data_IF_374727665515
#
_entry.id   IF_374727665515
#
_cell.length_a   1.000
_cell.length_b   1.000
_cell.length_c   1.000
_cell.angle_alpha   90.00
_cell.angle_beta   90.00
_cell.angle_gamma   90.00
#
_symmetry.space_group_name_H-M   'P 1'
#
loop_
_entity.id
_entity.type
_entity.pdbx_description
1 polymer ?
#
# COMPACT_ATOMS: atom_id res chain seq x y z
N UNK A 1 40.56 -15.94 -0.44
CA UNK A 1 39.70 -16.44 -0.48
C UNK A 1 38.40 -15.69 0.81
N UNK A 2 37.72 -14.61 0.45
CA UNK A 2 36.61 -14.02 0.94
C UNK A 2 35.35 -14.23 0.51
N UNK A 3 34.60 -14.96 0.50
CA UNK A 3 33.02 -15.25 -0.01
C UNK A 3 31.77 -14.41 0.22
N UNK A 4 31.56 -13.86 -1.07
CA UNK A 4 30.29 -12.25 -1.23
C UNK A 4 28.86 -13.11 -0.45
N UNK A 5 28.74 -13.67 -0.04
CA UNK A 5 27.29 -14.16 -0.04
C UNK A 5 26.29 -12.79 1.27
N UNK A 6 25.70 -12.33 0.79
CA UNK A 6 24.52 -10.98 1.54
C UNK A 6 23.78 -10.81 0.28
N UNK A 7 23.47 -11.42 -0.79
CA UNK A 7 22.35 -10.91 -1.54
C UNK A 7 20.77 -11.54 -1.16
N UNK A 8 20.54 -10.54 -0.49
CA UNK A 8 18.74 -10.31 -0.04
C UNK A 8 18.34 -10.62 -1.52
N UNK A 9 17.71 -12.19 -1.63
CA UNK A 9 17.18 -12.52 -2.62
C UNK A 9 15.74 -11.46 -2.99
N UNK A 10 15.32 -11.26 -3.89
CA UNK A 10 14.47 -10.91 -4.27
C UNK A 10 13.36 -12.03 -4.58
N UNK A 11 12.28 -12.06 -3.89
CA UNK A 11 11.29 -13.84 -4.24
C UNK A 11 10.86 -13.76 -5.88
N UNK A 12 11.16 -14.37 -6.63
CA UNK A 12 10.87 -15.08 -8.26
C UNK A 12 9.83 -15.63 -7.65
N UNK A 13 8.59 -14.45 -8.43
CA UNK A 13 7.54 -14.77 -8.55
C UNK A 13 7.18 -14.84 -10.17
N UNK A 14 6.75 -16.06 -10.79
CA UNK A 14 6.30 -16.19 -12.13
C UNK A 14 4.87 -16.16 -12.08
N UNK A 15 4.37 -15.34 -12.36
CA UNK A 15 2.61 -15.16 -12.46
C UNK A 15 2.18 -16.06 -12.71
N UNK A 16 1.59 -16.90 -13.45
CA UNK A 16 1.12 -17.79 -13.97
C UNK A 16 -0.61 -16.88 -14.07
N UNK A 17 -1.39 -17.40 -15.25
CA UNK A 17 -2.62 -17.21 -15.09
C UNK A 17 -3.61 -17.27 -14.10
N UNK A 18 -3.36 -18.53 -13.51
CA UNK A 18 -4.16 -19.44 -12.19
C UNK A 18 -3.89 -19.13 -10.96
N UNK A 19 -2.32 -17.97 -11.21
CA UNK A 19 -1.72 -17.26 -9.68
C UNK A 19 -2.78 -16.01 -9.65
N UNK A 20 -3.09 -15.57 -10.63
CA UNK A 20 -3.93 -14.07 -10.28
C UNK A 20 -5.14 -14.38 -10.26
N UNK A 21 -6.43 -15.50 -10.45
CA UNK A 21 -7.86 -15.59 -10.34
C UNK A 21 -7.32 -16.13 -8.91
N UNK A 22 -6.47 -16.82 -8.07
CA UNK A 22 -5.88 -17.26 -6.67
C UNK A 22 -6.33 -16.13 -6.03
N UNK A 23 -4.85 -15.47 -6.46
CA UNK A 23 -4.80 -14.11 -5.85
C UNK A 23 -5.98 -12.82 -5.46
N UNK A 24 -7.00 -12.74 -6.54
CA UNK A 24 -8.11 -12.29 -6.29
C UNK A 24 -9.27 -12.73 -5.93
N UNK A 25 -9.39 -14.33 -5.70
CA UNK A 25 -9.91 -15.11 -4.69
C UNK A 25 -9.43 -14.93 -3.27
N UNK A 26 -8.59 -14.74 -3.15
CA UNK A 26 -8.32 -14.72 -1.81
C UNK A 26 -8.63 -13.53 -1.41
N UNK A 27 -7.71 -11.97 -2.17
CA UNK A 27 -8.43 -10.96 -1.48
C UNK A 27 -9.51 -10.75 -1.46
N UNK A 28 -10.43 -11.13 -2.32
CA UNK A 28 -12.05 -11.20 -2.07
C UNK A 28 -12.35 -11.80 -0.88
N UNK A 29 -12.21 -13.50 -0.72
CA UNK A 29 -12.64 -13.64 0.25
C UNK A 29 -12.04 -13.23 2.01
N UNK A 30 -11.02 -12.56 1.84
CA UNK A 30 -10.60 -12.11 3.01
C UNK A 30 -11.34 -10.80 3.73
N UNK A 31 -11.55 -10.30 2.54
CA UNK A 31 -12.53 -8.52 2.05
C UNK A 31 -13.58 -9.49 2.72
N UNK A 32 -14.42 -10.00 2.43
CA UNK A 32 -15.83 -10.61 2.89
C UNK A 32 -15.30 -11.36 4.21
N UNK A 33 -14.61 -11.80 4.73
CA UNK A 33 -14.47 -12.68 5.85
C UNK A 33 -14.30 -11.39 7.17
N UNK A 34 -14.18 -9.57 6.58
CA UNK A 34 -13.64 -8.34 7.43
C UNK A 34 -15.61 -8.51 7.64
N UNK A 35 -16.57 -8.44 6.53
CA UNK A 35 -17.58 -7.69 6.15
C UNK A 35 -18.33 -8.55 7.43
N UNK A 36 -18.32 -9.89 6.93
CA UNK A 36 -19.35 -10.95 8.18
C UNK A 36 -18.95 -11.03 9.66
N UNK A 37 -17.26 -10.44 9.67
CA UNK A 37 -16.82 -10.21 11.21
C UNK A 37 -17.55 -9.34 11.94
N UNK A 38 -17.38 -7.72 11.01
CA UNK A 38 -17.59 -6.68 11.65
C UNK A 38 -19.46 -6.79 11.33
N UNK A 39 -20.24 -7.63 10.59
CA UNK A 39 -21.63 -7.48 10.67
C UNK A 39 -21.93 -8.66 12.30
N UNK A 40 -21.25 -9.76 11.88
CA UNK A 40 -21.47 -10.19 13.62
C UNK A 40 -21.29 -9.32 14.92
N UNK A 41 -19.95 -8.88 14.75
CA UNK A 41 -19.52 -8.07 16.19
C UNK A 41 -20.85 -7.02 16.74
N UNK A 42 -21.11 -6.20 15.42
CA UNK A 42 -22.40 -5.21 15.33
C UNK A 42 -23.54 -6.26 16.00
N UNK A 43 -24.30 -6.95 15.42
CA UNK A 43 -25.32 -7.40 16.03
C UNK A 43 -25.18 -7.98 17.24
N UNK A 44 -23.75 -8.68 17.46
CA UNK A 44 -24.16 -9.04 18.53
C UNK A 44 -23.93 -8.19 19.36
N UNK A 45 -23.43 -6.96 19.79
CA UNK A 45 -23.24 -6.25 20.55
C UNK A 45 -24.66 -5.20 20.48
N UNK A 46 -25.51 -5.64 19.21
CA UNK A 46 -26.88 -4.88 19.61
C UNK A 46 -27.30 -5.68 20.60
N UNK A 47 -27.56 -7.15 20.19
CA UNK A 47 -28.43 -7.54 20.50
C UNK A 47 -28.34 -7.78 22.34
N UNK A 48 -26.54 -8.05 22.38
CA UNK A 48 -26.35 -7.58 24.10
C UNK A 48 -26.98 -6.44 24.52
N UNK A 49 -26.40 -4.73 24.24
CA UNK A 49 -26.99 -3.61 24.38
C UNK A 49 -28.26 -3.61 24.87
N UNK A 50 -29.19 -4.33 23.70
CA UNK A 50 -30.89 -3.92 23.94
C UNK A 50 -31.18 -4.59 25.63
N UNK A 51 -30.86 -5.68 25.34
CA UNK A 51 -31.28 -7.17 26.59
C UNK A 51 -30.92 -6.51 27.68
N UNK A 52 -29.40 -6.09 27.83
CA UNK A 52 -29.15 -5.61 29.21
C UNK A 52 -29.49 -3.64 29.74
N UNK A 53 -30.20 -3.31 28.37
CA UNK A 53 -30.33 -1.95 28.61
C UNK A 53 -29.00 -1.09 28.58
N UNK A 54 -27.89 -1.46 28.27
CA UNK A 54 -26.39 -0.29 28.42
C UNK A 54 -26.59 0.06 27.68
N UNK A 55 -26.63 1.41 27.93
CA UNK A 55 -26.33 2.46 27.02
C UNK A 55 -24.39 2.46 26.58
N UNK A 56 -23.65 2.25 27.25
CA UNK A 56 -22.40 1.87 26.91
C UNK A 56 -22.08 0.70 25.66
N UNK A 57 -22.47 -0.15 25.73
CA UNK A 57 -22.60 -1.28 24.84
C UNK A 57 -23.47 -0.96 23.82
N UNK A 58 -24.42 -0.41 23.97
CA UNK A 58 -25.00 0.14 22.24
C UNK A 58 -24.21 1.43 21.54
N UNK A 59 -23.47 2.09 21.89
CA UNK A 59 -22.37 3.18 21.67
C UNK A 59 -21.34 2.26 21.18
N UNK A 60 -20.85 1.49 21.52
CA UNK A 60 -19.91 0.20 21.04
C UNK A 60 -20.62 -0.50 19.44
N UNK A 61 -21.48 -0.62 20.02
CA UNK A 61 -22.30 -1.22 18.47
C UNK A 61 -22.60 -0.48 17.23
N UNK A 62 -22.69 0.83 17.89
CA UNK A 62 -22.78 2.34 16.50
C UNK A 62 -21.10 2.49 16.08
N UNK A 63 -20.10 2.78 16.77
CA UNK A 63 -18.96 2.54 16.81
C UNK A 63 -18.19 1.36 15.78
N UNK A 64 -18.63 0.03 15.89
CA UNK A 64 -18.77 -0.82 15.18
C UNK A 64 -19.44 -0.97 13.81
N UNK A 65 -20.19 0.08 13.54
CA UNK A 65 -21.06 0.11 12.68
C UNK A 65 -20.51 0.87 11.74
N UNK A 66 -19.93 2.11 12.21
CA UNK A 66 -18.31 2.58 11.25
C UNK A 66 -17.25 1.52 10.64
N UNK A 67 -16.72 0.74 11.45
CA UNK A 67 -16.02 -0.01 11.27
C UNK A 67 -16.54 -1.23 9.81
N UNK A 68 -18.17 -1.52 10.37
CA UNK A 68 -18.88 -2.19 9.38
C UNK A 68 -18.74 -1.43 8.12
N UNK A 69 -18.66 -0.39 8.22
CA UNK A 69 -19.02 0.90 6.72
C UNK A 69 -17.21 0.50 6.30
N UNK A 70 -16.55 1.05 7.06
CA UNK A 70 -15.17 0.76 6.27
C UNK A 70 -14.67 -0.64 5.84
N UNK A 71 -15.06 -1.61 6.45
CA UNK A 71 -15.12 -3.04 5.47
C UNK A 71 -15.92 -3.29 4.41
N UNK A 72 -16.79 -2.73 3.96
CA UNK A 72 -18.32 -2.77 3.11
C UNK A 72 -17.18 -2.04 1.66
N UNK A 73 -16.93 -0.72 1.64
CA UNK A 73 -15.96 -0.38 1.54
C UNK A 73 -14.67 -0.81 1.00
N UNK A 74 -13.54 -1.31 1.52
CA UNK A 74 -12.59 -2.19 1.40
C UNK A 74 -13.11 -3.43 0.00
N UNK A 75 -13.92 -3.86 0.49
CA UNK A 75 -14.62 -5.08 -0.60
C UNK A 75 -15.04 -4.52 -1.79
N UNK A 76 -15.35 -3.25 -1.59
CA UNK A 76 -16.38 -2.52 -3.10
C UNK A 76 -14.82 -2.61 -3.91
N UNK A 77 -13.55 -1.88 -3.20
CA UNK A 77 -12.81 -1.41 -4.04
C UNK A 77 -11.81 -3.04 -4.72
N UNK A 78 -11.82 -3.71 -3.57
CA UNK A 78 -10.92 -4.92 -4.01
C UNK A 78 -11.83 -5.76 -5.10
N UNK A 79 -13.14 -5.25 -5.21
CA UNK A 79 -14.33 -6.17 -6.17
C UNK A 79 -13.82 -5.51 -7.71
N UNK A 80 -13.96 -3.74 -7.50
CA UNK A 80 -14.05 -3.06 -8.32
C UNK A 80 -12.07 -2.75 -8.99
N UNK A 81 -11.46 -2.45 -7.94
CA UNK A 81 -10.17 -2.81 -8.50
C UNK A 81 -9.52 -4.10 -9.56
N UNK A 82 -10.08 -5.14 -9.54
CA UNK A 82 -10.20 -6.28 -9.50
C UNK A 82 -10.62 -5.88 -11.50
N UNK A 83 -11.61 -5.46 -11.79
CA UNK A 83 -12.29 -5.10 -13.43
C UNK A 83 -10.84 -4.71 -14.63
N UNK A 84 -11.10 -5.68 -15.60
CA UNK A 84 -10.16 -5.22 -16.59
C UNK A 84 -10.51 -4.20 -16.76
N UNK A 85 -9.53 -3.30 -17.59
CA UNK A 85 -9.61 -2.17 -18.61
C UNK A 85 -10.65 -2.54 -19.54
N UNK A 86 -11.54 -0.95 -19.58
CA UNK A 86 -12.62 -0.88 -20.05
C UNK A 86 -12.29 0.58 -20.59
N UNK A 87 -13.50 1.08 -21.96
CA UNK A 87 -13.59 2.03 -22.76
C UNK A 87 -13.36 3.31 -21.78
N UNK A 88 -13.94 3.23 -20.59
CA UNK A 88 -13.79 4.83 -19.63
C UNK A 88 -12.74 4.47 -18.78
N UNK A 89 -11.98 3.25 -18.33
CA UNK A 89 -10.91 3.28 -17.60
C UNK A 89 -9.71 2.40 -18.41
N UNK A 90 -9.00 2.71 -19.60
CA UNK A 90 -8.54 2.08 -20.48
C UNK A 90 -6.97 1.73 -19.68
N UNK A 91 -6.72 2.33 -18.53
CA UNK A 91 -5.54 1.68 -17.53
C UNK A 91 -6.13 0.63 -16.68
N UNK A 92 -7.74 0.43 -16.59
CA UNK A 92 -8.21 -0.37 -15.51
C UNK A 92 -8.65 -0.07 -14.37
N UNK A 93 -9.08 -0.69 -13.46
CA UNK A 93 -9.72 0.16 -12.47
C UNK A 93 -8.51 0.11 -11.02
N UNK A 94 -6.93 -0.29 -10.76
CA UNK A 94 -6.69 0.04 -9.80
C UNK A 94 -6.53 0.74 -8.56
N UNK A 95 -6.80 1.96 -9.27
CA UNK A 95 -6.27 3.68 -8.20
C UNK A 95 -7.50 3.49 -7.31
N UNK A 96 -8.79 2.47 -7.68
CA UNK A 96 -10.08 2.30 -6.65
C UNK A 96 -9.79 1.91 -5.19
N UNK A 97 -8.21 1.13 -5.25
CA UNK A 97 -7.88 0.58 -3.99
C UNK A 97 -7.57 1.80 -3.32
N UNK A 98 -6.63 2.37 -3.69
CA UNK A 98 -5.28 3.92 -3.54
C UNK A 98 -7.25 4.78 -2.82
N UNK A 99 -8.14 5.08 -3.39
CA UNK A 99 -9.19 6.09 -3.25
C UNK A 99 -9.71 5.22 -1.99
N UNK A 100 -10.26 3.99 -1.67
CA UNK A 100 -10.59 3.45 -0.73
C UNK A 100 -9.11 3.61 0.47
N UNK A 101 -8.36 3.22 0.41
CA UNK A 101 -7.09 3.47 1.31
C UNK A 101 -6.79 4.94 1.90
N UNK A 102 -7.27 5.86 0.90
CA UNK A 102 -7.42 7.47 2.00
C UNK A 102 -8.79 7.77 2.50
N UNK A 103 -9.77 7.21 1.92
CA UNK A 103 -11.03 7.50 2.43
C UNK A 103 -10.88 6.60 4.27
N UNK A 104 -10.51 5.35 4.23
CA UNK A 104 -10.43 4.91 5.35
C UNK A 104 -9.31 5.64 5.95
N UNK A 105 -8.28 6.09 5.90
CA UNK A 105 -6.88 7.57 6.29
C UNK A 105 -7.77 8.58 6.92
N UNK A 106 -8.87 8.88 6.26
CA UNK A 106 -10.07 9.77 6.29
C UNK A 106 -10.50 9.36 7.58
N UNK A 107 -11.42 8.20 7.60
CA UNK A 107 -12.09 7.74 8.62
C UNK A 107 -11.48 7.81 9.91
N UNK A 108 -9.70 7.23 10.09
CA UNK A 108 -9.25 6.82 11.14
C UNK A 108 -8.92 7.92 11.46
N UNK A 109 -8.65 9.16 11.27
CA UNK A 109 -8.30 10.21 11.48
C UNK A 109 -9.13 11.21 12.66
N UNK A 110 -10.77 11.00 11.83
CA UNK A 110 -11.94 11.63 12.18
C UNK A 110 -12.31 10.89 13.87
N UNK A 111 -11.68 9.60 13.93
CA UNK A 111 -11.45 8.83 15.12
C UNK A 111 -10.80 8.75 15.96
N UNK A 112 -9.12 9.25 15.36
CA UNK A 112 -8.20 9.66 16.28
C UNK A 112 -8.94 11.03 17.49
N UNK A 113 -9.56 12.04 16.57
CA UNK A 113 -9.77 13.53 16.32
C UNK A 113 -10.45 13.00 17.89
N UNK A 114 -11.68 12.23 17.45
CA UNK A 114 -13.03 12.39 18.65
C UNK A 114 -12.17 11.68 19.72
N UNK A 115 -11.73 10.79 19.62
CA UNK A 115 -10.85 10.01 20.95
C UNK A 115 -10.33 11.41 21.83
N UNK A 116 -9.36 12.68 21.23
CA UNK A 116 -8.57 13.43 21.67
C UNK A 116 -9.54 14.45 22.22
N UNK A 117 -10.67 15.11 21.42
CA UNK A 117 -11.69 15.97 22.19
C UNK A 117 -12.60 15.19 23.32
N UNK A 118 -12.57 13.77 23.45
CA UNK A 118 -13.15 13.07 24.62
C UNK A 118 -12.54 12.96 25.59
N UNK A 119 -11.18 12.67 25.27
CA UNK A 119 -9.80 12.71 26.54
C UNK A 119 -9.83 14.39 26.94
N UNK A 120 -10.14 15.14 26.41
CA UNK A 120 -9.60 16.64 26.76
C UNK A 120 -10.64 16.79 27.50
N UNK A 121 -12.27 16.55 27.21
CA UNK A 121 -13.45 16.64 27.99
C UNK A 121 -13.65 16.04 29.15
N UNK A 122 -12.88 14.76 29.62
CA UNK A 122 -12.57 14.22 30.48
C UNK A 122 -11.49 14.57 31.58
N UNK A 123 -10.45 15.23 30.87
CA UNK A 123 -9.87 15.68 31.50
C UNK A 123 -10.63 17.05 32.40
N UNK A 124 -11.15 17.90 31.86
CA UNK A 124 -12.02 19.46 32.50
C UNK A 124 -12.92 18.80 33.28
N UNK A 125 -13.74 17.92 33.35
CA UNK A 125 -15.05 17.41 33.50
C UNK A 125 -14.94 16.17 34.22
N UNK A 126 -13.70 15.36 35.47
CA UNK A 126 -14.03 14.28 35.47
C UNK A 126 -15.39 13.70 35.67
N UNK A 127 -15.18 12.47 35.18
CA UNK A 127 -16.52 11.47 34.98
C UNK A 127 -16.31 10.37 35.81
N UNK A 128 -16.97 10.34 37.00
CA UNK A 128 -16.73 8.27 37.85
C UNK A 128 -17.22 7.15 36.69
N UNK A 129 -15.80 6.33 36.24
CA UNK A 129 -15.94 5.56 35.43
C UNK A 129 -17.35 4.47 36.02
N UNK A 130 -17.87 4.29 34.98
CA UNK A 130 -19.26 3.59 35.56
C UNK A 130 -18.80 2.01 35.45
N UNK A 131 -20.17 1.00 35.31
CA UNK A 131 -19.66 -0.47 36.09
C UNK A 131 -19.63 -0.86 34.33
N UNK A 132 -18.20 -1.32 34.74
CA UNK A 132 -17.12 -1.59 33.16
C UNK A 132 -17.87 -2.85 33.33
N UNK A 133 -18.41 -4.17 33.14
CA UNK A 133 -18.02 -5.59 33.34
C UNK A 133 -18.71 -6.17 32.22
N UNK A 134 -19.94 -5.56 31.65
CA UNK A 134 -19.98 -6.30 30.59
C UNK A 134 -19.57 -5.88 29.29
N UNK A 135 -19.89 -4.17 29.03
CA UNK A 135 -18.98 -3.85 27.92
C UNK A 135 -17.38 -3.68 27.58
N UNK A 136 -16.63 -4.37 29.35
CA UNK A 136 -14.91 -4.52 28.96
C UNK A 136 -15.01 -6.07 28.14
N UNK A 137 -15.65 -7.05 28.53
CA UNK A 137 -15.92 -8.06 28.34
C UNK A 137 -16.30 -8.54 26.71
N UNK A 138 -16.69 -7.08 26.46
CA UNK A 138 -17.90 -7.26 24.55
C UNK A 138 -16.43 -6.65 24.18
N UNK A 139 -15.54 -5.34 24.91
CA UNK A 139 -14.35 -4.82 24.13
C UNK A 139 -13.53 -5.72 23.83
N UNK A 140 -13.09 -6.61 24.69
CA UNK A 140 -12.14 -7.52 24.49
C UNK A 140 -12.59 -8.84 24.02
N UNK A 141 -13.37 -9.56 23.59
CA UNK A 141 -14.03 -10.48 22.41
C UNK A 141 -14.11 -9.78 20.70
N UNK A 142 -14.46 -8.42 21.20
CA UNK A 142 -14.12 -7.81 19.47
C UNK A 142 -12.51 -7.58 19.61
N UNK A 143 -11.62 -7.27 20.41
CA UNK A 143 -10.44 -7.09 19.98
C UNK A 143 -9.24 -8.45 19.24
N UNK A 144 -10.03 -9.05 20.61
CA UNK A 144 -9.61 -10.68 19.84
C UNK A 144 -9.33 -11.09 18.26
N UNK A 145 -11.06 -10.73 17.93
CA UNK A 145 -11.76 -10.90 16.97
C UNK A 145 -10.77 -9.79 15.54
N UNK A 146 -10.84 -8.74 15.92
CA UNK A 146 -10.04 -7.98 15.22
C UNK A 146 -8.63 -7.87 15.01
N UNK A 147 -7.73 -8.99 15.88
CA UNK A 147 -6.53 -9.23 15.95
C UNK A 147 -6.40 -10.08 14.84
N UNK A 148 -7.29 -11.22 14.95
CA UNK A 148 -7.22 -12.41 14.45
C UNK A 148 -7.33 -11.93 12.52
N UNK A 149 -8.85 -11.06 12.60
CA UNK A 149 -9.47 -10.77 11.10
C UNK A 149 -8.04 -9.66 10.43
N UNK A 150 -7.71 -8.79 11.35
CA UNK A 150 -6.38 -7.55 10.53
C UNK A 150 -5.18 -8.53 10.53
N UNK A 151 -4.75 -9.42 11.16
CA UNK A 151 -3.40 -10.15 10.77
C UNK A 151 -3.56 -11.03 9.56
N UNK A 152 -4.64 -11.91 8.95
CA UNK A 152 -4.91 -12.39 7.76
C UNK A 152 -5.37 -10.87 6.74
N UNK A 153 -5.65 -10.32 7.05
CA UNK A 153 -6.15 -8.77 5.95
C UNK A 153 -5.01 -8.09 6.03
N UNK A 154 -3.71 -7.91 6.62
CA UNK A 154 -2.21 -7.88 6.53
C UNK A 154 -1.36 -8.34 5.54
N UNK A 155 -1.75 -10.18 6.23
CA UNK A 155 -1.09 -11.20 5.76
C UNK A 155 -1.55 -10.95 3.61
N UNK A 156 -2.82 -11.01 3.37
CA UNK A 156 -2.76 -11.15 2.30
C UNK A 156 -2.97 -10.00 1.53
N UNK A 157 -3.16 -9.02 2.05
CA UNK A 157 -2.50 -7.80 1.51
C UNK A 157 -1.60 -7.00 1.34
N UNK A 158 -0.59 -7.84 1.67
CA UNK A 158 1.06 -7.60 1.72
C UNK A 158 1.35 -8.48 0.66
N UNK A 159 0.74 -9.91 0.44
CA UNK A 159 1.19 -10.69 -0.50
C UNK A 159 0.43 -10.55 -1.59
N UNK A 160 -0.66 -9.89 -1.72
CA UNK A 160 -1.29 -9.53 -3.32
C UNK A 160 -1.52 -7.86 -3.40
N UNK A 161 -0.43 -7.39 -2.44
CA UNK A 161 -0.32 -5.64 -2.79
C UNK A 161 -1.45 -4.87 -3.10
N UNK A 162 -2.19 -5.23 -2.10
CA UNK A 162 -3.35 -4.63 -1.94
C UNK A 162 -3.77 -3.70 -0.92
N UNK A 163 -4.00 -2.22 -1.65
CA UNK A 163 -3.69 -1.13 -0.89
C UNK A 163 -5.04 -1.13 -0.09
N UNK A 164 -6.38 -1.19 -0.23
CA UNK A 164 -7.51 -1.09 0.31
C UNK A 164 -7.30 -2.49 1.81
N UNK A 165 -7.29 -4.10 1.19
CA UNK A 165 -7.37 -4.68 2.20
C UNK A 165 -6.12 -4.10 3.07
N UNK A 166 -4.83 -3.76 2.91
CA UNK A 166 -3.64 -2.98 4.32
C UNK A 166 -4.78 -1.87 5.08
N UNK A 167 -5.36 -1.10 4.28
CA UNK A 167 -6.25 0.08 5.05
C UNK A 167 -7.33 -0.51 5.98
N UNK A 168 -8.16 -1.29 5.41
CA UNK A 168 -9.05 -2.56 6.35
C UNK A 168 -8.41 -3.10 7.56
N UNK A 169 -7.22 -3.34 6.77
CA UNK A 169 -6.30 -4.08 8.45
C UNK A 169 -6.29 -3.05 9.66
N UNK A 170 -5.23 -1.53 9.13
CA UNK A 170 -5.02 -1.07 9.93
C UNK A 170 -6.36 -0.37 10.97
N UNK A 171 -7.40 -0.20 9.86
CA UNK A 171 -8.89 0.66 10.23
C UNK A 171 -9.26 -1.07 11.94
N UNK A 172 -9.12 -1.72 11.83
CA UNK A 172 -9.26 -2.93 12.91
C UNK A 172 -8.27 -3.13 13.50
N UNK A 173 -7.33 -2.78 13.44
CA UNK A 173 -5.92 -2.54 14.39
C UNK A 173 -6.03 -1.66 15.44
N UNK A 174 -6.29 -0.36 14.63
CA UNK A 174 -6.75 0.89 15.80
C UNK A 174 -7.54 0.76 16.96
N UNK A 175 -8.91 -0.57 16.15
CA UNK A 175 -9.79 -0.32 17.35
C UNK A 175 -9.24 -1.45 18.63
N UNK A 176 -8.79 -2.06 18.09
CA UNK A 176 -7.79 -2.55 19.06
C UNK A 176 -6.70 -2.20 20.08
N UNK A 177 -5.73 -1.05 19.38
CA UNK A 177 -5.17 -0.12 20.31
C UNK A 177 -6.16 0.71 21.08
N UNK A 178 -6.99 1.22 20.29
CA UNK A 178 -8.21 1.79 21.69
C UNK A 178 -8.49 0.90 22.63
N UNK A 179 -8.66 -0.07 22.18
CA UNK A 179 -9.14 -0.80 23.53
C UNK A 179 -8.31 -1.88 24.32
N UNK A 180 -6.81 -1.65 23.78
CA UNK A 180 -5.93 -1.69 24.87
C UNK A 180 -5.44 -1.12 25.86
N UNK A 181 -5.18 0.79 25.25
CA UNK A 181 -5.00 1.83 25.84
C UNK A 181 -6.53 1.98 27.08
N UNK A 182 -7.70 2.08 26.93
CA UNK A 182 -8.75 1.99 27.96
C UNK A 182 -8.47 0.80 28.84
N UNK A 183 -8.09 -0.35 28.76
CA UNK A 183 -7.73 -1.33 29.40
C UNK A 183 -6.36 -1.02 30.32
N UNK A 184 -5.50 -0.69 29.99
CA UNK A 184 -4.33 -0.25 30.33
C UNK A 184 -4.33 0.86 31.68
N UNK A 185 -5.48 1.87 30.90
CA UNK A 185 -5.97 3.05 32.25
C UNK A 185 -6.46 2.36 33.36
N UNK A 186 -7.60 1.89 32.79
CA UNK A 186 -8.23 1.38 34.20
C UNK A 186 -7.45 0.43 34.92
N UNK A 187 -6.40 -0.61 34.05
CA UNK A 187 -5.34 -1.27 35.23
C UNK A 187 -4.83 0.03 35.89
N UNK A 188 -3.94 0.82 35.39
CA UNK A 188 -3.31 1.52 35.99
C UNK A 188 -3.92 2.29 37.28
N UNK A 189 -5.50 2.57 36.94
CA UNK A 189 -5.81 3.15 38.27
C UNK A 189 -6.14 2.31 39.27
N UNK A 190 -6.93 1.09 39.09
CA UNK A 190 -6.60 -0.09 40.13
C UNK A 190 -5.62 -0.57 40.82
N UNK A 191 -4.49 -0.40 40.19
CA UNK A 191 -2.92 -0.76 41.03
C UNK A 191 -2.91 0.59 41.60
N UNK A 192 -2.87 1.42 40.87
CA UNK A 192 -2.18 2.62 41.80
C UNK A 192 -3.49 3.17 43.33
N UNK A 193 -4.68 2.66 43.05
CA UNK A 193 -5.53 3.08 44.03
C UNK A 193 -4.84 2.31 45.38
N UNK A 194 -4.91 0.83 45.14
CA UNK A 194 -3.70 0.09 46.08
C UNK A 194 -2.75 0.24 46.21
N UNK A 195 -1.84 1.38 45.68
CA UNK A 195 -0.85 1.67 46.51
C UNK A 195 -0.28 2.95 46.43
N UNK A 196 -1.23 4.02 46.05
CA UNK A 196 -1.22 5.12 47.05
C UNK A 196 -2.97 5.29 47.12
N UNK A 197 -3.32 5.27 48.38
CA UNK A 197 -4.65 5.18 48.63
C UNK A 197 -4.95 6.42 48.43
N UNK A 198 -5.96 6.94 48.12
CA UNK A 198 -6.46 8.69 48.21
C UNK A 198 -6.38 9.50 46.92
N UNK A 199 -5.00 9.25 45.97
CA UNK A 199 -4.31 9.74 45.13
C UNK A 199 -5.53 10.26 44.05
N UNK A 200 -6.08 11.20 43.67
CA UNK A 200 -6.88 10.93 41.99
C UNK A 200 -6.08 10.58 41.17
N UNK A 201 -6.22 9.42 40.38
CA UNK A 201 -5.55 8.80 39.42
C UNK A 201 -7.02 8.68 37.83
N UNK A 202 -7.99 9.30 38.71
CA UNK A 202 -8.73 9.38 36.80
C UNK A 202 -8.38 10.44 35.86
N UNK A 203 -7.51 11.02 35.78
CA UNK A 203 -6.60 11.32 34.66
C UNK A 203 -5.75 10.51 33.94
N UNK A 204 -5.63 9.08 34.42
CA UNK A 204 -4.86 8.16 33.74
C UNK A 204 -5.31 7.83 32.59
N UNK A 205 -6.96 7.60 32.52
CA UNK A 205 -7.42 6.99 31.41
C UNK A 205 -7.43 8.05 30.19
N UNK A 206 -7.68 9.52 29.97
CA UNK A 206 -8.06 9.99 29.08
C UNK A 206 -5.90 10.72 28.61
N UNK A 207 -5.09 10.60 29.33
CA UNK A 207 -3.76 10.73 29.26
C UNK A 207 -3.04 9.34 28.57
N UNK A 208 -3.94 8.69 28.67
CA UNK A 208 -3.31 7.12 28.31
C UNK A 208 -4.33 6.65 26.91
N UNK A 209 -5.67 7.68 26.87
CA UNK A 209 -6.61 7.78 25.33
C UNK A 209 -5.56 8.57 24.45
N UNK A 210 -4.96 9.67 25.61
CA UNK A 210 -4.69 10.86 24.41
C UNK A 210 -3.35 9.69 23.49
N UNK A 211 -2.16 9.13 24.62
CA UNK A 211 -1.56 8.56 23.87
C UNK A 211 -1.41 7.31 22.84
N UNK A 212 -2.38 6.76 22.88
CA UNK A 212 -2.63 5.96 21.84
C UNK A 212 -3.11 6.67 20.57
N UNK A 213 -4.06 7.81 20.98
CA UNK A 213 -4.43 8.91 19.59
C UNK A 213 -3.36 9.30 18.84
N UNK A 214 -2.39 9.65 19.47
CA UNK A 214 -1.28 9.71 18.58
C UNK A 214 -0.76 8.80 17.34
N UNK A 215 -0.53 7.45 18.54
CA UNK A 215 -0.09 6.43 17.34
C UNK A 215 -1.28 6.01 16.35
N UNK A 216 -2.16 5.88 16.51
CA UNK A 216 -3.25 5.82 15.27
C UNK A 216 -2.94 7.23 14.76
N UNK A 217 -3.24 8.84 14.48
CA UNK A 217 -2.81 9.31 13.77
C UNK A 217 -1.13 8.94 12.71
N UNK A 218 -0.85 8.50 13.30
CA UNK A 218 0.66 7.95 13.28
C UNK A 218 0.68 7.13 11.71
N UNK A 219 -0.23 6.20 12.15
CA UNK A 219 -0.58 5.14 11.13
C UNK A 219 -1.50 5.37 9.81
N UNK A 220 -2.46 6.59 10.22
CA UNK A 220 -3.71 6.95 9.33
C UNK A 220 -2.62 7.62 7.94
N UNK A 221 -1.68 8.75 9.21
CA UNK A 221 -0.59 9.30 8.26
C UNK A 221 -0.05 9.15 7.19
N UNK A 222 0.20 7.56 7.77
CA UNK A 222 1.50 6.68 7.12
C UNK A 222 0.44 6.25 6.07
N UNK A 223 -0.45 5.74 6.11
CA UNK A 223 -1.77 5.24 5.22
C UNK A 223 -2.63 6.31 3.90
N UNK A 224 -2.54 7.35 4.24
CA UNK A 224 -2.92 8.54 3.52
C UNK A 224 -1.61 9.25 2.90
N UNK A 225 -0.49 8.46 3.33
CA UNK A 225 1.25 8.91 2.09
C UNK A 225 1.10 7.93 1.56
N UNK A 226 0.96 7.21 1.76
CA UNK A 226 1.22 5.71 0.81
C UNK A 226 0.10 5.46 -0.92
N UNK A 227 -1.46 6.12 -0.20
CA UNK A 227 -2.41 5.91 -1.07
C UNK A 227 -2.58 7.27 -2.00
N UNK A 228 -2.35 8.08 -1.39
CA UNK A 228 -1.81 9.71 -1.57
C UNK A 228 -0.56 9.60 -2.88
N UNK A 229 0.58 8.66 -2.48
CA UNK A 229 1.55 8.80 -3.43
C UNK A 229 1.23 8.30 -5.17
N UNK A 230 0.59 7.21 -4.89
CA UNK A 230 -0.21 6.26 -5.75
C UNK A 230 -1.06 7.11 -6.60
N UNK A 231 -2.21 7.91 -6.47
CA UNK A 231 -3.03 8.29 -7.41
C UNK A 231 -2.32 9.72 -7.76
N UNK A 232 -0.95 9.86 -7.05
CA UNK A 232 -0.25 10.97 -7.84
C UNK A 232 0.83 10.74 -8.54
N UNK A 233 0.67 9.40 -9.16
CA UNK A 233 1.87 8.95 -9.88
C UNK A 233 2.92 8.91 -9.51
N UNK A 234 3.46 8.73 -8.09
CA UNK A 234 4.61 8.44 -7.77
C UNK A 234 5.87 7.41 -8.38
N UNK A 235 6.52 7.05 -8.39
CA UNK A 235 7.37 6.20 -9.07
C UNK A 235 7.34 5.41 -8.14
N UNK A 236 7.41 4.11 -8.56
CA UNK A 236 7.61 2.22 -7.89
C UNK A 236 8.68 2.32 -7.07
N UNK A 237 8.70 2.02 -6.15
CA UNK A 237 10.10 1.67 -5.17
C UNK A 237 11.27 1.49 -5.60
N UNK A 238 12.52 2.23 -4.74
CA UNK A 238 13.76 2.74 -5.55
C UNK A 238 14.15 0.94 -5.42
N UNK A 239 14.23 -0.13 -5.02
CA UNK A 239 14.37 -1.33 -5.01
C UNK A 239 13.82 -1.93 -6.49
N UNK A 240 12.64 -1.78 -6.75
CA UNK A 240 12.20 -1.89 -8.17
C UNK A 240 12.70 -1.60 -9.56
N UNK A 241 12.76 -0.11 -9.29
CA UNK A 241 13.54 1.19 -10.32
C UNK A 241 15.27 0.13 -10.43
N UNK A 242 15.43 -0.03 -9.27
CA UNK A 242 16.63 -0.01 -9.30
C UNK A 242 17.10 -1.77 -10.01
N UNK A 243 16.49 -2.39 -9.90
CA UNK A 243 16.35 -4.08 -10.35
C UNK A 243 16.33 -3.47 -12.08
N UNK A 244 15.28 -2.84 -12.54
CA UNK A 244 14.47 -2.74 -13.67
C UNK A 244 15.98 -2.07 -14.37
N UNK A 245 16.65 -0.97 -13.69
CA UNK A 245 17.99 -0.93 -14.43
C UNK A 245 18.81 -2.05 -14.68
N UNK A 246 19.44 -2.55 -13.81
CA UNK A 246 20.26 -3.01 -13.69
C UNK A 246 20.03 -4.37 -14.85
N UNK A 247 18.60 -4.54 -14.90
CA UNK A 247 18.06 -6.03 -15.83
C UNK A 247 18.11 -5.41 -17.45
N UNK A 248 17.83 -3.98 -17.42
CA UNK A 248 18.26 -3.74 -19.05
C UNK A 248 19.49 -3.08 -19.21
N UNK A 249 20.33 -2.55 -18.40
CA UNK A 249 21.89 -2.40 -18.61
C UNK A 249 22.53 -4.03 -18.98
N UNK A 250 22.27 -4.89 -18.33
CA UNK A 250 22.68 -6.33 -18.22
C UNK A 250 22.26 -6.89 -19.99
N UNK A 251 21.89 -6.03 -21.01
CA UNK A 251 21.95 -6.72 -22.30
C UNK A 251 22.56 -5.88 -23.38
N UNK A 252 23.63 -5.28 -22.32
CA UNK A 252 24.78 -5.16 -23.31
C UNK A 252 25.81 -6.02 -23.85
N UNK A 253 25.52 -5.55 -25.60
CA UNK A 253 26.13 -4.09 -25.80
C UNK A 253 24.81 -4.42 -27.18
N UNK A 254 24.31 -5.07 -27.12
CA UNK A 254 22.92 -5.27 -27.71
C UNK A 254 22.12 -3.73 -27.67
N UNK A 255 21.93 -3.42 -26.57
CA UNK A 255 21.25 -2.48 -25.79
C UNK A 255 22.41 -1.27 -25.63
N UNK A 256 22.48 -0.33 -26.45
CA UNK A 256 23.66 0.81 -26.01
C UNK A 256 23.34 1.51 -24.97
N UNK A 257 21.68 2.43 -24.92
CA UNK A 257 20.94 2.60 -24.12
C UNK A 257 19.78 2.33 -23.19
N UNK A 258 19.02 3.36 -22.05
CA UNK A 258 18.19 3.85 -22.17
C UNK A 258 17.95 5.09 -21.45
N UNK A 259 16.39 5.55 -21.31
CA UNK A 259 16.25 6.98 -20.79
C UNK A 259 14.96 7.19 -20.48
N UNK A 260 14.69 8.49 -20.25
CA UNK A 260 13.27 8.71 -19.75
C UNK A 260 12.54 7.97 -19.12
N UNK A 261 12.74 7.04 -17.78
CA UNK A 261 12.49 5.60 -17.22
C UNK A 261 11.35 6.25 -16.64
N UNK A 262 9.84 6.02 -16.72
CA UNK A 262 8.70 6.61 -16.19
C UNK A 262 8.30 5.25 -15.25
N UNK A 263 8.01 5.52 -14.50
CA UNK A 263 6.98 4.51 -13.52
C UNK A 263 5.49 4.76 -12.62
N UNK A 264 4.69 3.94 -12.41
CA UNK A 264 4.09 4.60 -12.05
C UNK A 264 2.95 3.47 -11.01
N UNK A 265 2.46 3.28 -9.98
CA UNK A 265 1.31 2.38 -9.37
C UNK A 265 0.01 2.64 -9.58
N UNK A 266 -0.66 1.93 -9.75
CA UNK A 266 -2.27 1.65 -9.56
C UNK A 266 -2.96 0.54 -8.93
N UNK A 267 -2.91 0.85 -7.52
CA UNK A 267 -2.81 -0.64 -6.82
C UNK A 267 -2.05 -1.93 -6.75
N UNK A 268 -2.14 -2.70 -7.34
CA UNK A 268 -1.64 -3.61 -7.23
C UNK A 268 -0.63 -3.44 -8.80
N UNK A 269 -1.04 -3.05 -10.42
CA UNK A 269 -0.70 -2.89 -11.17
C UNK A 269 0.31 -1.97 -11.36
N UNK A 270 1.49 -2.24 -11.83
CA UNK A 270 2.71 -1.40 -12.61
C UNK A 270 2.51 -0.89 -13.37
N UNK A 271 2.74 0.21 -14.48
CA UNK A 271 3.16 0.89 -15.24
C UNK A 271 4.68 1.20 -15.60
N UNK A 272 5.08 0.74 -16.32
CA UNK A 272 7.00 1.41 -16.75
C UNK A 272 6.66 1.01 -18.12
N UNK A 273 7.15 2.97 -18.39
CA UNK A 273 7.60 3.12 -19.61
C UNK A 273 8.56 3.66 -19.68
N UNK A 274 9.60 3.49 -20.57
CA UNK A 274 11.21 3.80 -20.99
C UNK A 274 11.40 3.89 -22.64
N UNK A 275 12.79 4.92 -23.17
CA UNK A 275 13.09 4.82 -24.18
C UNK A 275 14.08 3.54 -24.34
N UNK A 276 14.45 2.89 -25.21
CA UNK A 276 15.56 1.94 -25.34
C UNK A 276 16.08 2.24 -26.82
N UNK A 277 17.66 2.65 -26.47
CA UNK A 277 18.08 2.79 -27.45
C UNK A 277 19.37 1.63 -27.81
N UNK A 278 18.94 1.53 -28.97
CA UNK A 278 19.98 0.18 -29.96
C UNK A 278 20.48 0.63 -30.89
N UNK A 279 21.04 -0.24 -31.66
CA UNK A 279 22.16 -0.31 -33.10
C UNK A 279 21.02 0.39 -34.04
N UNK A 280 21.57 1.68 -34.46
CA UNK A 280 21.02 1.79 -36.11
C UNK A 280 20.61 0.91 -36.82
N UNK A 281 21.07 -0.47 -37.19
CA UNK A 281 21.33 -0.66 -37.81
C UNK A 281 20.35 -2.15 -37.82
N UNK A 282 19.84 -1.92 -36.57
CA UNK A 282 19.07 -3.39 -36.12
C UNK A 282 17.71 -3.13 -36.76
N UNK A 283 17.25 -4.29 -37.91
CA UNK A 283 16.21 -4.42 -37.72
C UNK A 283 15.22 -3.84 -36.70
N UNK A 284 13.76 -3.38 -37.91
CA UNK A 284 12.92 -3.22 -36.74
C UNK A 284 11.94 -4.69 -36.37
N UNK A 285 12.14 -6.06 -36.67
CA UNK A 285 12.01 -7.57 -36.24
C UNK A 285 12.60 -7.77 -35.16
N UNK A 286 13.83 -7.72 -35.19
CA UNK A 286 15.32 -7.42 -33.85
C UNK A 286 14.90 -6.96 -32.97
N UNK A 287 14.38 -5.67 -33.29
CA UNK A 287 14.70 -4.75 -32.32
C UNK A 287 13.05 -4.97 -31.27
N UNK A 288 12.03 -5.44 -32.40
CA UNK A 288 10.71 -6.19 -31.64
C UNK A 288 10.73 -7.20 -30.68
N UNK A 289 11.63 -7.71 -30.99
CA UNK A 289 12.16 -9.30 -29.98
C UNK A 289 12.88 -8.99 -29.19
N UNK A 290 13.33 -7.95 -29.07
CA UNK A 290 14.04 -7.47 -28.02
C UNK A 290 12.90 -6.79 -26.76
N UNK A 291 12.48 -5.71 -27.40
CA UNK A 291 11.56 -5.21 -26.66
C UNK A 291 10.65 -5.84 -26.01
N UNK A 292 9.88 -7.18 -26.70
CA UNK A 292 9.57 -8.34 -26.22
C UNK A 292 9.93 -9.43 -25.39
N UNK A 293 11.46 -9.39 -25.25
CA UNK A 293 12.36 -10.22 -24.23
C UNK A 293 12.04 -9.58 -23.19
N UNK A 294 12.48 -8.22 -23.48
CA UNK A 294 12.33 -7.26 -21.81
C UNK A 294 10.97 -7.47 -21.16
N UNK A 295 10.11 -7.45 -22.07
CA UNK A 295 8.56 -6.84 -21.73
C UNK A 295 8.58 -8.30 -20.80
N UNK A 296 8.58 -9.59 -21.01
CA UNK A 296 8.34 -10.59 -20.80
C UNK A 296 9.21 -10.65 -19.35
N UNK A 297 10.32 -10.52 -19.30
CA UNK A 297 11.32 -10.18 -18.21
C UNK A 297 10.80 -9.76 -17.07
N UNK A 298 10.46 -8.06 -17.28
CA UNK A 298 10.07 -7.32 -16.52
C UNK A 298 8.99 -7.57 -15.91
N UNK A 299 7.64 -8.93 -16.28
CA UNK A 299 6.40 -9.00 -16.31
C UNK A 299 6.66 -10.49 -15.67
N UNK A 300 7.48 -11.55 -15.79
CA UNK A 300 8.03 -12.40 -14.96
C UNK A 300 8.35 -11.88 -13.51
N UNK A 301 9.03 -10.88 -13.23
CA UNK A 301 9.23 -10.41 -12.00
C UNK A 301 8.83 -9.34 -11.43
N UNK A 302 7.83 -8.30 -12.04
CA UNK A 302 7.23 -7.53 -11.50
C UNK A 302 5.68 -8.10 -11.51
N UNK A 303 4.89 -8.45 -10.78
CA UNK A 303 3.13 -8.78 -10.82
C UNK A 303 2.80 -7.69 -11.09
N UNK A 304 1.44 -7.96 -12.19
CA UNK A 304 0.52 -6.94 -12.88
C UNK A 304 1.61 -5.33 -13.73
N UNK A 305 2.69 -6.09 -13.96
CA UNK A 305 3.48 -4.79 -14.76
C UNK A 305 2.72 -4.86 -16.22
N UNK A 306 2.40 -3.43 -16.42
CA UNK A 306 2.25 -2.62 -18.67
C UNK A 306 3.30 -2.23 -18.55
N UNK A 307 4.41 -2.70 -19.71
CA UNK A 307 5.30 -2.14 -19.89
C UNK A 307 5.15 -1.55 -21.40
N UNK A 308 6.50 -0.10 -21.42
CA UNK A 308 5.71 0.10 -22.71
C UNK A 308 7.06 0.38 -23.03
N UNK A 309 7.95 0.28 -23.99
CA UNK A 309 9.12 0.48 -24.78
C UNK A 309 9.31 1.42 -26.21
N UNK A 310 9.48 2.36 -26.08
CA UNK A 310 10.03 3.10 -26.96
C UNK A 310 11.43 2.74 -27.41
N UNK A 311 11.82 2.22 -28.61
CA UNK A 311 12.87 1.85 -29.48
C UNK A 311 13.02 3.08 -29.65
N UNK A 312 14.38 3.71 -30.35
CA UNK A 312 15.32 4.40 -30.74
C UNK A 312 16.49 3.98 -31.00
N UNK A 313 16.81 4.49 -32.51
CA UNK A 313 18.56 3.95 -33.05
C UNK A 313 19.07 5.16 -32.33
N UNK A 314 20.83 4.82 -31.76
CA UNK A 314 21.60 5.38 -31.54
C UNK A 314 22.35 6.37 -32.81
N UNK A 315 21.87 7.04 -32.94
CA UNK A 315 22.56 8.07 -33.88
C UNK A 315 23.43 8.72 -33.79
N UNK A 316 24.49 8.89 -32.48
CA UNK A 316 25.38 9.66 -32.41
C UNK A 316 25.05 11.04 -31.95
N UNK A 317 23.63 11.76 -32.12
CA UNK A 317 22.88 12.74 -31.01
C UNK A 317 23.51 13.21 -29.89
N UNK A 318 23.71 12.33 -28.97
CA UNK A 318 24.11 12.15 -27.69
C UNK A 318 23.30 13.51 -26.81
N UNK A 319 22.39 13.56 -27.08
CA UNK A 319 21.99 14.20 -26.00
C UNK A 319 21.66 14.25 -24.74
N UNK A 320 21.36 15.10 -23.91
CA UNK A 320 21.46 15.27 -22.32
C UNK A 320 20.76 13.90 -21.62
N UNK A 321 19.36 13.51 -21.95
CA UNK A 321 18.74 12.57 -21.52
C UNK A 321 19.11 11.34 -22.09
N UNK A 322 20.03 11.25 -23.52
CA UNK A 322 20.67 10.02 -23.79
C UNK A 322 21.80 9.70 -23.34
N UNK A 323 22.77 10.70 -22.75
CA UNK A 323 24.06 10.79 -21.99
C UNK A 323 23.84 9.81 -20.49
N UNK A 324 22.83 10.55 -19.65
CA UNK A 324 22.39 10.03 -18.50
C UNK A 324 22.46 8.28 -18.41
N UNK A 325 21.77 8.03 -19.61
CA UNK A 325 21.01 6.46 -19.80
C UNK A 325 22.37 5.60 -20.43
N UNK A 326 23.01 6.42 -20.72
CA UNK A 326 24.59 5.68 -22.01
C UNK A 326 25.21 4.62 -21.22
N UNK A 327 25.04 3.51 -22.02
CA UNK A 327 25.67 1.86 -21.55
C UNK A 327 27.28 1.79 -22.39
N UNK A 328 27.13 2.67 -23.41
CA UNK A 328 28.79 2.21 -24.28
C UNK A 328 29.87 3.41 -23.69
N UNK A 329 31.32 2.53 -23.58
CA UNK A 329 32.22 3.28 -23.24
C UNK A 329 32.02 4.45 -23.66
N UNK A 330 33.26 5.35 -23.22
CA UNK A 330 33.58 6.34 -23.81
C UNK A 330 34.02 6.34 -25.03
N UNK A 331 35.14 5.11 -25.42
CA UNK A 331 35.75 4.80 -27.03
C UNK A 331 34.84 5.07 -28.02
N UNK A 332 33.74 4.09 -27.81
CA UNK A 332 32.54 3.66 -28.67
C UNK A 332 32.18 4.60 -28.67
N UNK A 333 31.03 5.63 -28.08
CA UNK A 333 30.78 7.03 -27.97
C UNK A 333 30.93 7.91 -28.77
N UNK A 334 32.39 7.82 -28.73
CA UNK A 334 33.44 8.92 -29.77
C UNK A 334 33.20 8.59 -30.87
N UNK A 335 33.28 7.28 -31.40
CA UNK A 335 33.54 6.66 -32.72
C UNK A 335 32.07 6.56 -33.74
N UNK A 336 30.82 6.55 -32.70
CA UNK A 336 29.45 6.94 -33.23
C UNK A 336 29.00 7.83 -33.82
N UNK A 337 29.78 9.16 -32.70
CA UNK A 337 29.74 10.22 -32.97
C UNK A 337 30.46 10.97 -33.87
N UNK A 338 31.52 10.48 -34.23
CA UNK A 338 32.44 10.57 -35.49
C UNK A 338 31.91 9.76 -36.84
N UNK A 339 31.04 8.60 -36.97
CA UNK A 339 30.10 8.10 -37.64
C UNK A 339 29.22 9.60 -38.23
N UNK A 340 28.69 9.50 -37.05
CA UNK A 340 27.05 10.86 -37.47
C UNK A 340 27.91 12.02 -38.20
N UNK A 341 29.20 12.55 -37.78
CA UNK A 341 29.47 13.51 -38.40
C UNK A 341 29.90 13.45 -39.63
N UNK A 342 30.17 12.34 -40.28
CA UNK A 342 30.45 11.91 -41.87
C UNK A 342 29.36 11.89 -42.42
N UNK A 343 28.57 10.81 -41.86
CA UNK A 343 27.28 11.00 -42.56
C UNK A 343 26.57 12.17 -43.04
N UNK A 344 26.74 12.95 -41.71
CA UNK A 344 25.83 14.71 -41.81
C UNK A 344 26.65 15.54 -42.98
N UNK A 345 28.04 15.27 -43.12
CA UNK A 345 28.74 16.01 -44.36
C UNK A 345 28.62 15.27 -45.35
N UNK A 346 28.50 14.19 -45.96
CA UNK A 346 27.90 13.27 -46.61
C UNK A 346 26.39 13.60 -47.38
N UNK A 347 25.67 14.17 -46.71
CA UNK A 347 23.70 14.49 -46.79
C UNK A 347 24.26 15.37 -48.19
N UNK A 348 23.91 15.51 -49.30
CA UNK A 348 23.53 16.17 -50.34
C UNK A 348 22.46 17.84 -49.79
N UNK A 349 22.82 18.45 -49.55
CA UNK A 349 21.91 19.69 -49.84
C UNK A 349 21.15 19.62 -50.17
N UNK A 350 19.90 19.26 -49.70
CA UNK A 350 18.06 19.53 -50.13
C UNK A 350 17.79 21.24 -50.94
#
# INVERSE_FOLDING_TARGET
>A
MANPEGRAGVPRVSVKQGDRMDAQRQKSAVAWLSVISNTTLVAGKLIVGLSIGSVSVMSEAIHSGVDLLAAVIALFAVKTSNKRADDEHPFGHGKVENISGTVEALLIFLAAGWIVYEAIHKLLAPEPIGAAGWGVAVMFVSSVVNIGVSELLFKVGRETDSVALQADAWHLRTDVYTSAGVMVGLALILVGEQVLPGADLLWLDPVAAIAVALLIVRAAWKLTRESGRDLLDASLPPGEIAWIRERVSALTPIVRGFHHLRTRKAGAARFIEFHLVVDKDLTVERAHHLADSITRDLKAHLSEATVTIHVEPCDGSCRPACLEGCLLAAQEREAVRAHRSADTAAAPKA
#
